data_IF_203480020075
#
_entry.id   IF_203480020075
#
_cell.length_a   1.000
_cell.length_b   1.000
_cell.length_c   1.000
_cell.angle_alpha   90.00
_cell.angle_beta   90.00
_cell.angle_gamma   90.00
#
_symmetry.space_group_name_H-M   'P 1'
#
loop_
_entity.id
_entity.type
_entity.pdbx_description
1 polymer ?
#
# COMPACT_ATOMS: atom_id res chain seq x y z
N UNK A 1 -6.26 1.87 8.40
CA UNK A 1 -6.17 1.23 10.49
C UNK A 1 -6.53 2.49 11.48
N UNK A 2 -7.04 3.81 11.31
CA UNK A 2 -7.43 4.78 11.83
C UNK A 2 -8.60 5.33 11.33
N UNK A 3 -10.11 5.15 12.37
CA UNK A 3 -11.35 5.73 11.47
C UNK A 3 -11.20 7.13 12.02
N UNK A 4 -12.02 7.30 9.97
CA UNK A 4 -11.85 8.82 9.80
C UNK A 4 -13.31 8.78 9.30
N UNK A 5 -13.62 10.36 9.11
CA UNK A 5 -14.61 10.37 8.71
C UNK A 5 -14.80 9.98 6.91
N UNK A 6 -16.01 9.96 6.34
CA UNK A 6 -16.17 9.83 4.69
C UNK A 6 -15.22 10.85 3.89
N UNK A 7 -15.41 12.55 4.77
CA UNK A 7 -15.07 13.58 4.01
C UNK A 7 -13.64 13.74 4.16
N UNK A 8 -13.12 13.47 5.91
CA UNK A 8 -11.67 13.28 5.73
C UNK A 8 -10.79 12.20 5.17
N UNK A 9 -11.42 11.40 4.77
CA UNK A 9 -10.90 10.32 4.02
C UNK A 9 -10.48 10.47 2.66
N UNK A 10 -11.28 11.15 1.72
CA UNK A 10 -11.69 11.16 0.14
C UNK A 10 -10.64 12.89 0.83
N UNK A 11 -10.46 13.53 1.41
CA UNK A 11 -9.98 14.74 1.37
C UNK A 11 -8.46 14.75 1.72
N UNK A 12 -8.09 13.25 2.56
CA UNK A 12 -6.44 12.83 2.52
C UNK A 12 -6.08 12.13 1.25
N UNK A 13 -7.13 10.96 0.75
CA UNK A 13 -6.77 10.25 -0.33
C UNK A 13 -6.48 11.30 -1.70
N UNK A 14 -7.20 12.14 -1.71
CA UNK A 14 -7.14 13.31 -2.76
C UNK A 14 -5.38 14.15 -2.46
N UNK A 15 -5.05 14.61 -1.30
CA UNK A 15 -3.66 15.08 -1.36
C UNK A 15 -2.82 14.45 -1.47
N UNK A 16 -2.79 12.63 -1.19
CA UNK A 16 -1.70 11.92 -1.24
C UNK A 16 -1.52 11.69 -2.55
N UNK A 17 -2.58 11.25 -3.32
CA UNK A 17 -2.39 10.86 -4.44
C UNK A 17 -1.72 12.14 -5.38
N UNK A 18 -2.31 13.89 -5.18
CA UNK A 18 -1.86 14.49 -5.82
C UNK A 18 -0.40 14.81 -5.75
N UNK A 19 0.58 14.77 -4.06
CA UNK A 19 1.82 14.41 -4.07
C UNK A 19 2.54 13.56 -4.05
N UNK A 20 2.16 12.42 -4.81
CA UNK A 20 2.82 11.21 -5.01
C UNK A 20 2.84 11.07 -6.60
N UNK A 21 1.97 11.53 -7.20
CA UNK A 21 1.92 11.82 -9.07
C UNK A 21 2.74 12.35 -9.28
N UNK A 22 2.86 13.52 -8.71
CA UNK A 22 3.42 14.74 -8.75
C UNK A 22 4.79 14.14 -8.87
N UNK A 23 5.47 13.42 -8.06
CA UNK A 23 6.80 13.56 -7.66
C UNK A 23 7.48 12.66 -8.71
N UNK A 24 8.97 13.11 -8.79
CA UNK A 24 9.96 12.65 -9.30
C UNK A 24 10.23 11.33 -9.47
N UNK A 25 10.47 10.50 -9.95
CA UNK A 25 10.51 8.82 -10.13
C UNK A 25 12.41 8.71 -9.54
N UNK A 26 13.37 10.05 -9.44
CA UNK A 26 14.64 9.53 -8.61
C UNK A 26 14.40 9.96 -7.61
N UNK A 27 13.08 10.79 -7.03
CA UNK A 27 12.79 10.86 -5.43
C UNK A 27 12.99 9.52 -4.73
N UNK A 28 13.22 9.61 -3.60
CA UNK A 28 12.78 8.25 -2.56
C UNK A 28 11.53 8.25 -2.30
N UNK A 29 11.25 6.61 -2.32
CA UNK A 29 9.62 6.38 -1.79
C UNK A 29 9.81 6.81 -0.97
N UNK A 30 9.60 7.65 -0.41
CA UNK A 30 9.27 8.19 1.24
C UNK A 30 9.02 9.59 1.12
N UNK A 31 7.84 9.67 1.79
CA UNK A 31 7.39 11.19 1.62
C UNK A 31 6.82 11.28 2.91
N UNK A 32 7.03 12.51 3.71
CA UNK A 32 6.58 13.29 4.95
C UNK A 32 5.24 13.91 4.63
N UNK A 33 3.98 13.29 5.74
CA UNK A 33 2.92 13.82 5.28
C UNK A 33 2.39 14.17 6.60
N UNK A 34 2.47 15.30 7.44
CA UNK A 34 2.33 16.18 8.52
C UNK A 34 2.99 15.27 9.69
N UNK A 35 1.98 14.13 10.70
CA UNK A 35 2.57 13.54 11.83
C UNK A 35 2.69 11.55 11.23
N UNK A 36 2.74 11.77 9.67
CA UNK A 36 2.88 10.22 9.44
C UNK A 36 4.06 10.67 8.10
N UNK A 37 4.59 9.29 7.65
CA UNK A 37 5.22 9.14 6.36
C UNK A 37 4.13 8.15 5.67
N UNK A 38 4.40 8.54 4.58
CA UNK A 38 3.74 7.85 3.31
C UNK A 38 5.11 7.01 2.79
N UNK A 39 4.86 5.92 2.88
CA UNK A 39 5.66 4.60 1.86
C UNK A 39 5.08 4.57 0.13
N UNK A 40 5.80 4.65 -0.89
CA UNK A 40 4.54 4.13 -2.14
C UNK A 40 5.65 3.36 -2.88
N UNK A 41 5.11 2.39 -3.30
CA UNK A 41 5.96 1.90 -4.73
C UNK A 41 5.04 1.64 -6.10
N UNK A 42 5.38 2.23 -7.26
CA UNK A 42 4.65 1.72 -8.29
C UNK A 42 4.90 0.67 -8.90
N UNK A 43 3.91 -0.36 -9.20
CA UNK A 43 4.22 -1.26 -10.03
C UNK A 43 3.57 -0.98 -11.42
N UNK A 44 3.76 -1.19 -12.79
CA UNK A 44 3.29 -1.10 -13.61
C UNK A 44 2.77 0.41 -13.75
N UNK A 45 0.97 0.64 -14.38
CA UNK A 45 0.14 1.60 -14.38
C UNK A 45 -0.21 2.37 -12.52
N UNK A 46 0.02 1.14 -11.95
CA UNK A 46 -0.74 1.35 -10.12
C UNK A 46 0.17 1.60 -8.89
N UNK A 47 0.01 2.07 -8.41
CA UNK A 47 0.65 2.98 -6.93
C UNK A 47 0.00 1.66 -5.98
N UNK A 48 0.97 1.32 -4.91
CA UNK A 48 0.88 0.80 -3.99
C UNK A 48 1.31 2.41 -2.39
N UNK A 49 0.26 2.75 -2.05
CA UNK A 49 1.06 3.40 -1.00
C UNK A 49 0.25 3.04 0.79
N UNK A 50 1.36 3.05 1.82
CA UNK A 50 1.15 2.75 3.05
C UNK A 50 1.34 4.24 3.50
N UNK A 51 0.36 4.35 4.73
CA UNK A 51 0.57 5.54 5.80
C UNK A 51 0.63 5.14 6.71
N UNK A 52 2.39 5.38 7.48
CA UNK A 52 3.20 4.76 9.01
C UNK A 52 3.49 5.94 9.71
N UNK A 53 4.07 5.53 11.18
CA UNK A 53 3.86 6.76 11.89
C UNK A 53 5.52 6.79 11.25
N UNK A 54 5.82 7.91 12.07
CA UNK A 54 7.19 8.70 12.32
C UNK A 54 8.39 7.98 12.69
N UNK A 55 8.13 6.41 13.76
CA UNK A 55 9.00 6.36 14.13
C UNK A 55 9.22 4.14 13.40
N UNK A 56 7.90 4.42 12.70
CA UNK A 56 8.39 2.92 11.66
C UNK A 56 9.47 2.94 10.62
N UNK A 57 9.97 1.79 11.11
CA UNK A 57 10.62 1.31 9.91
C UNK A 57 10.45 1.49 8.33
N UNK A 58 10.65 2.58 7.29
CA UNK A 58 10.30 2.67 5.96
C UNK A 58 10.42 1.55 5.06
N UNK A 59 11.52 0.99 5.31
CA UNK A 59 11.95 -0.22 4.55
C UNK A 59 11.36 -1.10 4.80
N UNK A 60 10.88 -1.38 5.86
CA UNK A 60 10.21 -2.51 6.47
C UNK A 60 8.88 -2.51 5.95
N UNK A 61 8.48 -1.64 5.78
CA UNK A 61 7.13 -1.01 4.90
C UNK A 61 7.09 -1.09 3.31
N UNK A 62 8.23 -1.02 3.04
CA UNK A 62 8.78 -0.79 1.67
C UNK A 62 8.60 -2.66 0.92
N UNK A 63 9.46 -3.02 1.77
CA UNK A 63 9.46 -4.45 1.57
C UNK A 63 8.05 -5.25 1.95
N UNK A 64 7.03 -4.99 2.73
CA UNK A 64 5.90 -5.50 3.22
C UNK A 64 4.73 -5.10 1.44
N UNK A 65 4.87 -3.81 1.19
CA UNK A 65 4.46 -3.36 -0.24
C UNK A 65 4.90 -4.68 -1.40
N UNK A 66 6.20 -4.77 -1.28
CA UNK A 66 6.66 -5.72 -2.22
C UNK A 66 6.21 -7.47 -1.99
N UNK A 67 6.04 -7.65 -1.07
CA UNK A 67 5.54 -9.05 -0.29
C UNK A 67 4.23 -9.19 -1.16
N UNK A 68 3.42 -8.19 -0.57
CA UNK A 68 2.06 -8.00 -1.34
C UNK A 68 1.82 -8.15 -2.58
N UNK A 69 2.78 -7.23 -3.39
CA UNK A 69 2.03 -7.73 -4.65
C UNK A 69 3.10 -9.09 -5.47
N UNK A 70 3.61 -9.73 -4.25
CA UNK A 70 3.91 -11.23 -4.68
C UNK A 70 3.71 -11.88 -4.78
N UNK A 71 3.16 -11.80 -3.47
CA UNK A 71 1.48 -12.78 -3.30
C UNK A 71 0.48 -12.54 -4.03
N UNK A 72 0.05 -11.46 -4.41
CA UNK A 72 -1.09 -11.35 -5.27
C UNK A 72 -0.67 -11.81 -6.82
N UNK A 73 0.98 -11.85 -7.58
CA UNK A 73 1.11 -11.99 -8.74
C UNK A 73 1.02 -13.92 -8.25
N UNK A 74 1.66 -14.45 -7.43
CA UNK A 74 1.56 -15.81 -7.33
C UNK A 74 0.00 -16.22 -7.36
N UNK A 75 -0.89 -15.50 -6.39
CA UNK A 75 -2.07 -16.02 -6.47
C UNK A 75 -3.27 -15.63 -8.07
N UNK A 76 -2.50 -14.58 -8.93
CA UNK A 76 -3.59 -14.50 -9.50
C UNK A 76 -2.71 -15.18 -11.04
N UNK A 77 -1.51 -15.69 -10.95
CA UNK A 77 -0.79 -15.97 -12.22
C UNK A 77 -0.26 -15.32 -13.59
N UNK A 78 0.04 -14.04 -13.40
CA UNK A 78 0.42 -12.67 -14.20
C UNK A 78 -0.76 -11.85 -13.43
N UNK A 79 -0.55 -11.04 -12.05
CA UNK A 79 -1.15 -9.97 -11.91
C UNK A 79 -1.57 -9.07 -12.69
N UNK A 80 -2.86 -8.35 -13.18
CA UNK A 80 -2.89 -6.97 -13.70
C UNK A 80 -3.95 -6.60 -13.30
N UNK A 81 -4.22 -5.58 -13.73
CA UNK A 81 -5.31 -4.29 -12.85
C UNK A 81 -6.62 -3.95 -12.77
N UNK A 82 -6.74 -5.29 -13.95
CA UNK A 82 -8.17 -5.78 -14.64
C UNK A 82 -8.33 -6.54 -13.22
N UNK A 83 -7.49 -7.87 -12.43
CA UNK A 83 -7.79 -8.32 -11.66
C UNK A 83 -7.83 -7.92 -10.17
N UNK A 84 -7.61 -6.95 -9.93
CA UNK A 84 -7.84 -6.08 -8.81
C UNK A 84 -9.34 -5.80 -8.84
N UNK A 85 -9.37 -5.01 -10.05
CA UNK A 85 -11.12 -4.31 -9.87
C UNK A 85 -11.61 -5.36 -9.99
N UNK A 86 -11.86 -6.55 -10.46
CA UNK A 86 -12.99 -7.13 -10.87
C UNK A 86 -12.90 -8.81 -9.15
N UNK A 87 -11.74 -8.68 -9.18
CA UNK A 87 -11.35 -9.83 -7.54
C UNK A 87 -11.38 -8.95 -6.58
N UNK A 88 -12.11 -7.72 -6.43
CA UNK A 88 -11.10 -6.47 -5.13
C UNK A 88 -11.75 -7.45 -3.43
N UNK A 89 -12.62 -8.28 -3.44
CA UNK A 89 -13.02 -9.20 -2.77
C UNK A 89 -11.83 -10.20 -1.93
N UNK A 90 -11.23 -10.53 -2.97
CA UNK A 90 -10.30 -11.86 -3.13
C UNK A 90 -8.64 -10.80 -2.48
N UNK A 91 -8.62 -9.65 -3.28
CA UNK A 91 -7.73 -9.03 -2.68
C UNK A 91 -7.56 -8.08 -1.33
N UNK A 92 -8.77 -7.81 -0.76
CA UNK A 92 -8.72 -7.15 0.93
C UNK A 92 -8.93 -8.79 1.52
N UNK A 93 -9.17 -9.95 1.31
CA UNK A 93 -8.74 -10.84 2.26
C UNK A 93 -7.40 -11.67 2.08
N UNK A 94 -6.54 -11.32 0.92
CA UNK A 94 -5.17 -11.21 0.77
C UNK A 94 -4.24 -10.31 1.70
N UNK A 95 -5.22 -9.25 2.11
CA UNK A 95 -4.40 -7.81 2.42
C UNK A 95 -4.55 -7.82 4.53
N UNK A 96 -5.94 -8.57 4.46
CA UNK A 96 -6.58 -9.23 5.86
C UNK A 96 -5.46 -10.36 6.31
N UNK A 97 -4.67 -11.13 5.63
CA UNK A 97 -4.03 -12.44 5.87
C UNK A 97 -2.67 -11.60 6.02
N UNK A 98 -2.05 -10.41 5.64
CA UNK A 98 -1.05 -9.99 5.82
C UNK A 98 -0.81 -9.06 6.90
N UNK A 99 -1.77 -7.87 6.84
CA UNK A 99 -2.09 -7.08 8.16
C UNK A 99 -3.29 -7.33 9.14
N UNK A 100 -3.21 -7.11 9.64
CA UNK A 100 -4.21 -7.14 11.03
C UNK A 100 -3.87 -5.67 12.36
N UNK A 101 -5.03 -5.20 12.13
CA UNK A 101 -4.68 -3.99 13.22
C UNK A 101 -4.13 -2.98 12.81
N UNK A 102 -3.22 -3.03 11.49
CA UNK A 102 -2.34 -1.88 11.54
C UNK A 102 -0.71 -2.06 11.40
N UNK A 103 -0.57 -3.96 11.52
CA UNK A 103 0.61 -4.11 12.41
C UNK A 103 1.01 -5.58 11.18
N UNK A 104 2.17 -5.65 10.67
CA UNK A 104 2.76 -7.02 10.29
C UNK A 104 2.18 -8.31 10.95
N UNK A 105 1.42 -9.22 10.25
CA UNK A 105 0.59 -10.38 10.96
C UNK A 105 1.20 -12.04 10.27
N UNK A 106 1.53 -11.68 8.60
CA UNK A 106 1.88 -13.10 8.27
C UNK A 106 2.99 -12.14 7.42
N UNK A 107 4.48 -13.09 7.61
CA UNK A 107 5.38 -12.73 6.35
C UNK A 107 5.77 -14.02 5.40
N UNK A 108 5.01 -14.82 6.08
CA UNK A 108 5.57 -16.04 4.91
C UNK A 108 4.31 -16.68 3.55
N UNK A 109 5.58 -16.20 2.36
CA UNK A 109 4.53 -16.92 1.31
C UNK A 109 4.23 -18.08 1.20
N UNK A 110 4.32 -18.97 1.99
CA UNK A 110 4.16 -20.38 2.01
C UNK A 110 3.00 -20.35 2.92
N UNK A 111 1.85 -20.75 2.38
CA UNK A 111 0.49 -21.81 3.15
C UNK A 111 -0.20 -22.55 2.05
#
# INVERSE_FOLDING_TARGET
YVPFNAKEKFKIESEIHRAVVARDPRNTNFLEYRSYKIIYRRYAGMFFIFCVDMNDNEMGMLELIHLFVEVLDGYFGNVCELDLVFHFDKVYRILDELLLAGEISETSTRT
#
